data_IF_949580878130
#
_entry.id   IF_949580878130
#
_cell.length_a   1.000
_cell.length_b   1.000
_cell.length_c   1.000
_cell.angle_alpha   90.00
_cell.angle_beta   90.00
_cell.angle_gamma   90.00
#
_symmetry.space_group_name_H-M   'P 1'
#
loop_
_entity.id
_entity.type
_entity.pdbx_description
1 polymer ?
#
# COMPACT_ATOMS: atom_id res chain seq x y z
N UNK A 1 10.41 -15.64 23.70
CA UNK A 1 11.12 -14.35 22.37
C UNK A 1 12.47 -13.48 23.28
N UNK A 2 12.96 -14.19 24.07
CA UNK A 2 14.11 -14.19 24.86
C UNK A 2 15.55 -14.70 24.84
N UNK A 3 15.58 -15.87 24.02
CA UNK A 3 16.88 -16.21 23.63
C UNK A 3 17.65 -16.08 22.22
N UNK A 4 16.81 -14.98 21.23
CA UNK A 4 17.54 -14.76 19.67
C UNK A 4 18.11 -13.08 20.01
N UNK A 5 17.73 -12.77 21.38
CA UNK A 5 18.53 -10.98 21.55
C UNK A 5 19.75 -11.46 21.84
N UNK A 6 20.35 -12.81 22.52
CA UNK A 6 21.42 -12.60 23.31
C UNK A 6 22.42 -13.26 21.74
N UNK A 7 21.99 -14.26 21.00
CA UNK A 7 22.14 -14.48 19.39
C UNK A 7 22.77 -13.51 18.29
N UNK A 8 21.97 -12.53 18.31
CA UNK A 8 21.83 -11.28 17.43
C UNK A 8 23.21 -10.83 18.27
N UNK A 9 23.00 -10.17 19.81
CA UNK A 9 24.35 -9.24 20.09
C UNK A 9 25.52 -10.16 19.67
N UNK A 10 26.18 -11.61 20.09
CA UNK A 10 26.66 -11.92 19.74
C UNK A 10 27.40 -11.86 18.44
N UNK A 11 26.04 -12.03 17.55
CA UNK A 11 26.81 -11.90 16.24
C UNK A 11 27.63 -10.37 15.65
N UNK A 12 26.58 -9.31 16.51
CA UNK A 12 27.12 -7.90 16.04
C UNK A 12 28.20 -7.76 16.82
N UNK A 13 29.18 -8.41 17.91
CA UNK A 13 29.90 -8.59 18.48
C UNK A 13 31.26 -9.33 17.54
N UNK A 14 30.71 -10.13 16.66
CA UNK A 14 31.85 -10.81 15.76
C UNK A 14 32.30 -10.22 14.43
N UNK A 15 31.01 -9.37 14.27
CA UNK A 15 31.53 -8.05 13.40
C UNK A 15 31.60 -7.27 13.17
N UNK A 16 31.75 -6.47 14.82
CA UNK A 16 32.92 -5.37 15.11
C UNK A 16 33.78 -6.05 14.91
N UNK A 17 34.66 -7.08 15.54
CA UNK A 17 35.78 -7.58 15.53
C UNK A 17 36.69 -7.91 14.58
N UNK A 18 35.74 -8.76 13.69
CA UNK A 18 36.67 -8.90 12.30
C UNK A 18 36.88 -6.97 11.27
N UNK A 19 35.92 -6.22 11.51
CA UNK A 19 35.73 -5.16 11.05
C UNK A 19 37.43 -4.64 11.65
N UNK A 20 37.56 -4.76 13.23
CA UNK A 20 38.68 -3.67 13.64
C UNK A 20 39.97 -4.44 12.87
N UNK A 21 40.03 -5.42 12.94
CA UNK A 21 40.93 -6.13 13.03
C UNK A 21 41.26 -6.18 11.23
N UNK A 22 40.21 -5.88 10.14
CA UNK A 22 40.75 -5.84 9.02
C UNK A 22 41.38 -3.79 8.83
N UNK A 23 40.94 -3.22 9.71
CA UNK A 23 41.46 -1.47 9.71
C UNK A 23 42.99 -2.09 10.35
N UNK A 24 43.13 -3.22 11.05
CA UNK A 24 44.75 -2.93 11.81
C UNK A 24 45.30 -3.54 10.98
N UNK A 25 45.29 -4.14 9.60
CA UNK A 25 45.82 -5.22 8.82
C UNK A 25 45.85 -4.51 7.60
N UNK A 26 45.40 -3.24 7.31
CA UNK A 26 45.53 -2.36 6.32
C UNK A 26 46.54 -1.36 6.09
N UNK A 27 47.98 -1.15 6.89
CA UNK A 27 48.90 -0.51 6.92
C UNK A 27 50.38 -1.18 6.41
N UNK A 28 50.47 -1.53 5.15
CA UNK A 28 51.45 -1.95 4.42
C UNK A 28 51.31 -1.70 3.02
N UNK A 29 51.19 -0.31 2.46
CA UNK A 29 52.25 0.05 1.67
C UNK A 29 51.75 1.60 1.02
N UNK A 30 52.92 2.40 0.75
CA UNK A 30 52.22 3.99 0.33
C UNK A 30 53.23 3.84 -0.97
N UNK A 31 52.56 3.39 -2.22
CA UNK A 31 52.60 4.05 -3.42
C UNK A 31 51.46 4.12 -4.29
N UNK A 32 50.68 4.43 -4.83
CA UNK A 32 49.69 4.87 -6.11
C UNK A 32 48.56 5.68 -5.82
N UNK A 33 49.21 7.18 -6.53
CA UNK A 33 48.72 8.06 -6.48
C UNK A 33 47.28 7.79 -7.46
N UNK A 34 46.12 7.22 -7.58
CA UNK A 34 45.14 6.81 -8.99
C UNK A 34 44.25 7.74 -8.29
N UNK A 35 44.38 9.04 -9.29
CA UNK A 35 43.56 9.99 -9.49
C UNK A 35 41.83 9.66 -9.98
N UNK A 36 41.81 8.34 -10.33
CA UNK A 36 40.42 7.69 -10.57
C UNK A 36 39.11 7.94 -9.20
N UNK A 37 38.84 8.84 -9.46
CA UNK A 37 37.27 9.10 -8.58
C UNK A 37 36.62 7.92 -8.94
N UNK A 38 36.77 6.89 -7.26
CA UNK A 38 35.63 6.02 -7.23
C UNK A 38 34.70 5.99 -7.67
N UNK A 39 34.25 5.39 -8.65
CA UNK A 39 32.66 5.09 -8.65
C UNK A 39 32.18 4.53 -7.91
N UNK A 40 31.44 4.43 -6.90
CA UNK A 40 30.67 4.40 -5.89
C UNK A 40 29.42 3.46 -6.61
N UNK A 41 29.26 2.30 -6.90
CA UNK A 41 28.39 1.32 -7.38
C UNK A 41 27.05 1.33 -6.61
N UNK A 42 26.83 2.32 -6.24
CA UNK A 42 25.75 2.58 -5.06
C UNK A 42 24.10 2.92 -5.83
N UNK A 43 23.35 2.57 -6.20
CA UNK A 43 22.22 2.69 -7.06
C UNK A 43 21.41 4.31 -6.45
N UNK A 44 22.04 4.94 -4.83
CA UNK A 44 22.14 6.16 -4.92
C UNK A 44 22.68 7.08 -6.07
N UNK A 45 21.55 8.31 -6.67
CA UNK A 45 22.24 9.11 -7.35
C UNK A 45 22.82 9.93 -5.97
N UNK A 46 24.42 9.58 -6.69
CA UNK A 46 25.34 10.79 -6.07
C UNK A 46 25.30 12.36 -6.63
N UNK A 47 24.94 13.55 -5.79
CA UNK A 47 24.66 14.57 -5.84
C UNK A 47 25.81 15.23 -6.16
N UNK A 48 26.63 15.44 -7.46
CA UNK A 48 27.28 16.06 -8.05
C UNK A 48 27.45 17.78 -8.33
N UNK A 49 28.53 18.40 -7.88
CA UNK A 49 28.07 19.88 -8.25
C UNK A 49 27.88 20.17 -9.83
N UNK A 50 26.88 20.42 -10.09
CA UNK A 50 26.68 21.23 -11.08
C UNK A 50 28.11 21.87 -11.06
N UNK A 51 28.80 21.66 -12.29
CA UNK A 51 29.97 22.34 -12.56
C UNK A 51 29.60 23.66 -13.59
N UNK A 52 29.51 24.89 -13.22
CA UNK A 52 28.95 25.76 -13.98
C UNK A 52 29.52 25.88 -15.54
N UNK A 53 28.83 25.54 -16.17
CA UNK A 53 29.75 25.23 -17.77
C UNK A 53 30.22 26.67 -18.00
N UNK A 54 31.78 26.04 -18.95
CA UNK A 54 32.32 27.32 -18.87
C UNK A 54 31.72 28.38 -20.04
N UNK A 55 30.68 27.27 -20.86
CA UNK A 55 29.75 27.63 -21.96
C UNK A 55 28.54 28.79 -21.46
N UNK A 56 27.90 29.06 -19.78
CA UNK A 56 27.49 29.65 -19.72
C UNK A 56 26.95 31.30 -20.30
N UNK A 57 28.00 31.84 -20.52
CA UNK A 57 27.97 32.98 -21.36
C UNK A 57 28.34 33.54 -22.23
N UNK A 58 28.60 32.43 -23.14
CA UNK A 58 28.85 31.99 -24.37
C UNK A 58 27.88 32.25 -25.52
N UNK A 59 27.55 33.86 -26.34
CA UNK A 59 26.58 33.99 -26.75
C UNK A 59 25.95 33.34 -27.92
N UNK A 60 26.73 32.48 -28.50
CA UNK A 60 26.23 31.12 -29.15
C UNK A 60 25.31 30.16 -28.56
N UNK A 61 26.17 30.11 -27.43
CA UNK A 61 25.17 28.74 -26.53
C UNK A 61 24.03 29.17 -25.75
N UNK A 62 24.04 30.39 -25.86
CA UNK A 62 23.23 30.77 -25.62
C UNK A 62 21.67 30.88 -26.28
N UNK A 63 21.81 31.44 -27.20
CA UNK A 63 20.89 31.22 -28.51
C UNK A 63 20.64 29.37 -28.58
N UNK A 64 21.52 28.92 -28.92
CA UNK A 64 21.13 27.54 -29.05
C UNK A 64 20.08 26.82 -27.71
N UNK A 65 20.16 27.50 -26.52
CA UNK A 65 19.55 27.05 -25.06
C UNK A 65 18.61 27.54 -25.98
N UNK A 66 18.26 29.11 -25.74
CA UNK A 66 16.89 29.70 -25.92
C UNK A 66 15.83 28.83 -27.13
N UNK A 67 16.89 28.49 -28.16
CA UNK A 67 15.78 28.08 -29.52
C UNK A 67 15.41 26.43 -28.62
N UNK A 68 16.28 25.73 -27.92
CA UNK A 68 16.09 24.29 -27.97
C UNK A 68 14.74 25.07 -26.49
N UNK A 69 15.09 25.58 -25.97
CA UNK A 69 13.95 25.69 -24.72
C UNK A 69 12.57 26.00 -25.28
N UNK A 70 12.70 27.16 -26.53
CA UNK A 70 11.09 27.60 -27.71
C UNK A 70 10.79 25.91 -28.60
N UNK A 71 11.62 25.27 -28.98
CA UNK A 71 11.12 24.18 -29.24
C UNK A 71 10.60 23.07 -28.51
N UNK A 72 11.12 22.71 -27.53
CA UNK A 72 10.75 22.08 -26.30
C UNK A 72 9.54 22.11 -25.57
N UNK A 73 9.27 23.73 -25.08
CA UNK A 73 7.88 24.36 -25.18
C UNK A 73 6.70 24.24 -25.96
N UNK A 74 6.92 23.71 -27.25
CA UNK A 74 6.07 23.90 -28.85
C UNK A 74 5.51 22.62 -28.20
N UNK A 75 6.43 21.27 -28.39
CA UNK A 75 6.30 20.41 -28.01
C UNK A 75 5.37 20.02 -27.24
N UNK A 76 5.99 20.58 -25.88
CA UNK A 76 4.81 19.78 -24.41
C UNK A 76 3.43 20.84 -24.69
N UNK A 77 3.55 21.50 -25.45
CA UNK A 77 1.87 21.96 -25.53
C UNK A 77 1.30 21.58 -26.66
N UNK A 78 2.01 21.05 -27.70
CA UNK A 78 1.45 20.55 -28.91
C UNK A 78 0.90 18.92 -28.12
N UNK A 79 2.18 18.44 -27.24
CA UNK A 79 1.61 17.02 -26.63
C UNK A 79 0.34 17.53 -25.91
N UNK A 80 0.46 18.10 -25.06
CA UNK A 80 -0.92 18.38 -23.73
C UNK A 80 -2.09 18.61 -25.05
N UNK A 81 -2.33 19.10 -25.94
CA UNK A 81 -3.37 19.24 -26.64
C UNK A 81 -3.71 17.80 -27.15
N UNK A 82 -2.72 17.38 -27.79
CA UNK A 82 -2.89 15.77 -27.88
C UNK A 82 -3.64 14.54 -26.77
N UNK A 83 -3.26 15.06 -25.57
CA UNK A 83 -3.32 14.09 -24.65
C UNK A 83 -5.02 14.34 -23.35
N UNK A 84 -5.16 15.68 -24.29
CA UNK A 84 -6.11 16.79 -23.42
C UNK A 84 -7.73 15.93 -23.42
N UNK A 85 -8.13 15.71 -24.76
CA UNK A 85 -8.92 14.62 -25.19
C UNK A 85 -9.24 13.20 -24.68
N UNK A 86 -7.70 12.56 -24.68
CA UNK A 86 -7.99 11.39 -23.72
C UNK A 86 -7.84 11.33 -22.24
N UNK A 87 -7.82 12.27 -21.66
CA UNK A 87 -7.51 12.03 -20.23
C UNK A 87 -8.99 13.20 -19.87
N UNK A 88 -9.52 13.74 -20.20
CA UNK A 88 -11.10 14.24 -20.12
C UNK A 88 -11.88 12.84 -20.52
N UNK A 89 -11.94 11.90 -21.22
CA UNK A 89 -12.36 10.88 -21.34
C UNK A 89 -12.47 10.17 -20.39
N UNK A 90 -11.13 9.47 -19.90
CA UNK A 90 -10.62 8.76 -19.15
C UNK A 90 -11.41 9.48 -17.37
N UNK A 91 -10.87 10.42 -17.63
CA UNK A 91 -12.19 10.92 -16.16
C UNK A 91 -13.46 10.77 -15.97
N UNK A 92 -13.93 11.26 -17.42
CA UNK A 92 -15.76 11.31 -17.37
C UNK A 92 -16.16 9.80 -17.74
N UNK A 93 -15.03 8.40 -17.69
CA UNK A 93 -15.84 7.17 -17.72
C UNK A 93 -15.04 6.50 -16.16
N UNK A 94 -14.13 7.55 -15.53
CA UNK A 94 -13.99 6.76 -14.11
C UNK A 94 -14.96 7.50 -13.08
N UNK A 95 -15.36 8.74 -13.59
CA UNK A 95 -16.32 9.52 -12.81
C UNK A 95 -18.09 8.71 -12.46
N UNK A 96 -17.93 7.86 -13.96
CA UNK A 96 -19.19 7.23 -14.28
C UNK A 96 -19.37 5.90 -13.64
N UNK A 97 -17.91 5.05 -13.40
CA UNK A 97 -17.57 3.64 -13.28
C UNK A 97 -17.70 3.98 -11.62
N UNK A 98 -17.46 5.35 -10.86
CA UNK A 98 -17.60 5.59 -9.44
C UNK A 98 -19.06 5.55 -9.14
N UNK A 99 -19.58 6.15 -9.75
CA UNK A 99 -21.06 6.51 -9.43
C UNK A 99 -21.91 4.77 -9.54
N UNK A 100 -21.42 3.88 -10.62
CA UNK A 100 -22.06 2.75 -10.66
C UNK A 100 -21.83 1.77 -9.37
N UNK A 101 -20.16 1.86 -9.03
CA UNK A 101 -20.10 1.19 -8.05
C UNK A 101 -20.69 2.00 -6.62
N UNK A 102 -20.84 3.16 -6.56
CA UNK A 102 -21.64 3.57 -5.23
C UNK A 102 -23.48 2.86 -5.10
N UNK A 103 -23.67 2.99 -6.37
CA UNK A 103 -25.38 2.86 -6.79
C UNK A 103 -25.63 1.27 -6.41
N UNK A 104 -24.44 0.46 -6.72
CA UNK A 104 -24.30 -1.05 -6.75
C UNK A 104 -24.61 -1.30 -5.45
N UNK A 105 -23.14 -0.56 -4.78
CA UNK A 105 -22.79 -0.82 -3.39
C UNK A 105 -23.73 -0.77 -2.53
N UNK A 106 -25.00 0.41 -2.57
CA UNK A 106 -26.46 0.97 -1.88
C UNK A 106 -27.61 0.06 -2.27
N UNK A 107 -27.12 -0.62 -3.61
CA UNK A 107 -28.61 -1.72 -3.72
C UNK A 107 -28.17 -2.87 -2.76
N UNK A 108 -26.80 -3.62 -2.55
CA UNK A 108 -26.21 -4.53 -2.29
C UNK A 108 -26.53 -4.57 -0.59
N UNK A 109 -26.46 -3.28 0.01
CA UNK A 109 -26.37 -3.28 1.14
C UNK A 109 -28.02 -2.94 1.94
N UNK A 110 -28.89 -2.46 0.78
CA UNK A 110 -30.22 -2.56 0.88
C UNK A 110 -30.69 -3.80 1.16
N UNK A 111 -30.07 -4.57 -0.10
CA UNK A 111 -30.52 -6.16 0.03
C UNK A 111 -30.19 -6.89 1.14
N UNK A 112 -28.83 -6.77 1.59
CA UNK A 112 -28.20 -7.56 2.73
C UNK A 112 -29.44 -6.97 3.95
N UNK A 113 -29.35 -5.60 4.05
CA UNK A 113 -30.28 -5.39 5.49
C UNK A 113 -31.77 -6.20 5.65
N UNK A 114 -32.70 -6.07 3.98
CA UNK A 114 -33.70 -6.90 3.88
C UNK A 114 -34.04 -8.26 4.32
N UNK A 115 -32.60 -9.18 4.15
CA UNK A 115 -32.65 -10.46 4.38
C UNK A 115 -31.79 -10.51 5.35
N UNK A 116 -31.26 -9.61 6.17
CA UNK A 116 -30.75 -9.62 7.80
C UNK A 116 -32.30 -9.33 8.54
N UNK A 117 -33.36 -8.69 8.20
CA UNK A 117 -34.49 -8.15 9.28
C UNK A 117 -35.54 -9.56 8.61
N UNK A 118 -35.34 -10.43 7.54
CA UNK A 118 -36.23 -11.21 7.51
C UNK A 118 -35.57 -12.43 7.63
N UNK A 119 -34.18 -12.66 7.99
CA UNK A 119 -33.99 -13.89 8.59
C UNK A 119 -34.08 -13.75 10.39
N UNK A 120 -33.95 -12.06 11.25
CA UNK A 120 -34.31 -11.73 11.99
C UNK A 120 -36.21 -12.50 12.34
N UNK A 121 -36.68 -11.78 11.75
CA UNK A 121 -37.99 -12.10 11.84
C UNK A 121 -38.46 -14.15 11.43
N UNK A 122 -37.74 -14.54 10.82
CA UNK A 122 -38.05 -15.69 10.66
C UNK A 122 -36.95 -16.50 11.56
N UNK A 123 -36.13 -16.43 12.44
CA UNK A 123 -35.55 -16.89 13.38
C UNK A 123 -36.49 -17.14 14.92
N UNK A 124 -36.37 -15.64 15.09
CA UNK A 124 -37.29 -15.08 16.07
C UNK A 124 -38.95 -16.09 16.47
N UNK A 125 -38.96 -16.23 14.93
CA UNK A 125 -40.34 -16.98 14.87
C UNK A 125 -40.59 -18.60 15.52
N UNK A 126 -39.51 -19.11 15.20
CA UNK A 126 -38.95 -20.31 15.18
C UNK A 126 -38.31 -21.15 16.63
N UNK A 127 -37.85 -19.69 17.17
CA UNK A 127 -37.19 -20.29 18.33
C UNK A 127 -38.07 -19.79 19.39
N UNK A 128 -39.24 -19.49 19.25
CA UNK A 128 -40.62 -19.17 19.91
C UNK A 128 -41.21 -20.39 20.26
N UNK A 129 -41.63 -21.21 19.00
CA UNK A 129 -42.04 -22.22 19.25
C UNK A 129 -41.50 -23.51 20.08
N UNK A 130 -40.04 -23.63 19.79
CA UNK A 130 -39.50 -24.60 20.62
C UNK A 130 -39.57 -24.16 22.09
N UNK A 131 -39.98 -23.28 22.72
CA UNK A 131 -40.05 -22.87 23.73
C UNK A 131 -41.21 -23.42 24.65
N UNK A 132 -42.31 -23.07 23.54
CA UNK A 132 -43.83 -23.17 24.01
C UNK A 132 -44.09 -24.33 24.11
N UNK A 133 -43.75 -25.77 23.23
CA UNK A 133 -43.34 -27.24 22.99
C UNK A 133 -42.96 -27.71 24.02
N UNK A 134 -41.95 -27.58 24.25
CA UNK A 134 -41.08 -28.16 25.29
C UNK A 134 -41.58 -27.60 26.99
N UNK A 135 -41.86 -26.66 26.98
CA UNK A 135 -42.55 -26.48 28.63
C UNK A 135 -43.80 -26.49 29.18
N UNK A 136 -44.70 -26.79 27.98
CA UNK A 136 -46.07 -26.88 28.04
C UNK A 136 -46.39 -28.34 27.74
N UNK A 137 -45.30 -29.32 27.31
CA UNK A 137 -45.63 -30.59 26.98
C UNK A 137 -45.15 -31.49 28.51
N UNK A 138 -44.44 -31.65 29.19
CA UNK A 138 -44.04 -31.67 30.47
C UNK A 138 -45.42 -31.55 31.41
N UNK A 139 -45.80 -30.04 31.38
CA UNK A 139 -46.03 -29.92 32.40
C UNK A 139 -47.78 -31.12 32.07
N UNK A 140 -48.68 -30.81 30.78
CA UNK A 140 -49.91 -30.79 30.53
C UNK A 140 -49.72 -33.10 30.54
N UNK A 141 -48.89 -33.30 30.69
CA UNK A 141 -48.43 -34.91 30.87
C UNK A 141 -48.49 -35.60 32.27
N UNK A 142 -47.80 -34.03 33.48
CA UNK A 142 -47.87 -34.82 34.48
C UNK A 142 -48.89 -34.16 35.14
N UNK A 143 -49.77 -33.14 34.60
CA UNK A 143 -51.06 -33.29 34.90
C UNK A 143 -52.03 -34.36 34.69
N UNK A 144 -52.22 -34.93 33.77
CA UNK A 144 -52.54 -36.12 33.62
C UNK A 144 -52.43 -37.59 34.29
N UNK A 145 -50.97 -37.49 34.61
CA UNK A 145 -51.12 -38.61 35.68
C UNK A 145 -50.91 -38.52 37.15
N UNK A 146 -51.47 -37.27 37.94
CA UNK A 146 -51.81 -37.09 38.68
C UNK A 146 -53.27 -37.23 38.86
N UNK A 147 -54.03 -36.68 37.52
CA UNK A 147 -55.59 -36.96 37.44
C UNK A 147 -56.11 -38.15 37.24
N UNK A 148 -55.08 -38.79 37.03
CA UNK A 148 -55.17 -40.67 36.98
C UNK A 148 -55.00 -41.82 37.48
N UNK A 149 -53.93 -40.82 38.92
CA UNK A 149 -53.88 -41.52 40.51
C UNK A 149 -55.20 -41.09 41.26
N UNK A 150 -56.16 -40.52 40.91
CA UNK A 150 -57.23 -40.12 41.99
C UNK A 150 -58.53 -41.10 41.29
#
# INVERSE_FOLDING_TARGET
MKLNYYKILLFCLLLNILESSSYVNNKNKPYITSRHRQTSTSRVLSECDIDTSIYGNDPEMKSVKENFDRQTSQRFEEYEGRMKDKRRKCKEQCDKDIQEIILKDKMEKSLAEKVEIGCLRCGCGLGGVAAGVGIIGPVAVKGLENAAML
#
